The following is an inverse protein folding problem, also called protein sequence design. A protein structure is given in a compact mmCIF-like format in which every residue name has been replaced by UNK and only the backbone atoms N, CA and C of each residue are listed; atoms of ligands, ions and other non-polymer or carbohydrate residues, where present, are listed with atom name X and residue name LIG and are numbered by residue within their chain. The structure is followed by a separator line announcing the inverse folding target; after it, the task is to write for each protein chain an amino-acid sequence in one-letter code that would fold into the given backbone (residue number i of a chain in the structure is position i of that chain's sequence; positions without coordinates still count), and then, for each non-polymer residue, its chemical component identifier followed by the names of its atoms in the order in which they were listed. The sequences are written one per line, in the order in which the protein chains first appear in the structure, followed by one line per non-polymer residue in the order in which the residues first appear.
data_IF_607726384734
#
_entry.id   IF_607726384734
#
_cell.length_a   1.000
_cell.length_b   1.000
_cell.length_c   1.000
_cell.angle_alpha   90.00
_cell.angle_beta   90.00
_cell.angle_gamma   90.00
#
_symmetry.space_group_name_H-M   'P 1'
#
loop_
_entity.id
_entity.type
_entity.pdbx_description
1 polymer ?
#
# COMPACT_ATOMS: atom_id res chain seq x y z
N UNK A 1 -18.53 16.06 -38.60
CA UNK A 1 -19.75 16.30 -38.11
C UNK A 1 -19.85 15.50 -36.47
N UNK A 2 -18.48 16.49 -35.94
CA UNK A 2 -18.07 15.88 -35.12
C UNK A 2 -17.88 17.36 -33.64
N UNK A 3 -18.61 17.66 -33.09
CA UNK A 3 -18.99 18.72 -32.02
C UNK A 3 -20.16 18.73 -31.32
N UNK A 4 -20.84 17.61 -30.94
CA UNK A 4 -21.99 17.10 -30.27
C UNK A 4 -21.82 16.85 -28.48
N UNK A 5 -20.69 16.30 -28.14
CA UNK A 5 -19.93 15.37 -26.91
C UNK A 5 -19.86 16.38 -25.80
N UNK A 6 -18.83 17.55 -26.13
CA UNK A 6 -18.39 18.50 -25.18
C UNK A 6 -19.29 19.55 -24.24
N UNK A 7 -20.86 19.52 -23.86
CA UNK A 7 -21.58 20.41 -23.77
C UNK A 7 -22.20 20.03 -22.49
N UNK A 8 -22.22 18.63 -21.99
CA UNK A 8 -22.91 18.70 -20.99
C UNK A 8 -22.54 18.33 -19.69
N UNK A 9 -21.33 19.05 -19.56
CA UNK A 9 -20.51 19.08 -17.93
C UNK A 9 -19.95 20.03 -17.42
N UNK A 10 -20.95 21.37 -17.83
CA UNK A 10 -20.90 22.23 -16.97
C UNK A 10 -22.12 23.64 -17.01
N UNK A 11 -22.67 23.11 -15.79
CA UNK A 11 -23.29 23.99 -15.13
C UNK A 11 -23.94 23.57 -13.81
N UNK A 12 -24.06 24.71 -12.57
CA UNK A 12 -23.98 24.83 -10.98
C UNK A 12 -23.03 23.37 -10.57
N UNK A 13 -22.39 24.31 -9.79
CA UNK A 13 -21.91 24.40 -8.39
C UNK A 13 -20.90 25.66 -8.16
N UNK A 14 -21.17 26.79 -7.94
CA UNK A 14 -20.32 27.99 -7.35
C UNK A 14 -20.47 28.02 -5.67
N UNK A 15 -19.31 27.64 -5.05
CA UNK A 15 -19.36 28.50 -4.03
C UNK A 15 -18.70 27.11 -3.41
N UNK A 16 -17.73 26.38 -3.92
CA UNK A 16 -16.80 25.06 -2.55
C UNK A 16 -15.36 25.30 -3.33
N UNK A 17 -14.86 25.64 -2.18
CA UNK A 17 -13.27 25.98 -2.89
C UNK A 17 -12.54 24.31 -2.64
N UNK A 18 -12.34 23.94 -3.53
CA UNK A 18 -11.67 22.60 -4.24
C UNK A 18 -9.72 22.47 -3.89
N UNK A 19 -9.29 22.13 -2.49
CA UNK A 19 -7.89 22.08 -2.39
C UNK A 19 -8.47 20.26 -2.13
N UNK A 20 -9.31 19.65 -3.15
CA UNK A 20 -9.08 18.29 -3.30
C UNK A 20 -7.76 18.05 -4.18
N UNK A 21 -6.87 17.58 -3.61
CA UNK A 21 -5.75 16.76 -4.82
C UNK A 21 -6.00 17.13 -6.20
N UNK A 22 -5.26 18.34 -6.78
CA UNK A 22 -6.08 18.51 -8.03
C UNK A 22 -5.94 17.27 -9.16
N UNK A 23 -6.72 16.56 -9.35
CA UNK A 23 -6.46 15.21 -10.38
C UNK A 23 -5.64 15.93 -11.77
N UNK A 24 -6.23 17.01 -12.30
CA UNK A 24 -5.40 18.08 -12.69
C UNK A 24 -4.27 18.17 -12.55
N UNK A 25 -3.29 18.42 -11.54
CA UNK A 25 -2.38 18.37 -11.36
C UNK A 25 -1.34 17.20 -12.01
N UNK A 26 -2.06 16.37 -10.95
CA UNK A 26 -1.63 14.78 -11.33
C UNK A 26 -1.71 14.14 -12.81
N UNK A 27 -2.78 14.18 -13.11
CA UNK A 27 -3.14 14.41 -14.89
C UNK A 27 -2.44 15.26 -15.45
N UNK A 28 -1.79 16.43 -15.34
CA UNK A 28 -0.97 16.94 -16.26
C UNK A 28 0.46 16.79 -15.62
N UNK A 29 0.70 16.39 -14.59
CA UNK A 29 2.25 15.39 -14.72
C UNK A 29 2.44 14.31 -15.35
N UNK A 30 1.22 13.18 -15.26
CA UNK A 30 1.08 12.26 -16.17
C UNK A 30 1.08 12.31 -17.70
N UNK A 31 0.36 13.23 -17.92
CA UNK A 31 0.77 13.93 -19.27
C UNK A 31 2.07 14.83 -19.50
N UNK A 32 2.58 15.23 -19.01
CA UNK A 32 4.24 15.48 -19.28
C UNK A 32 5.06 14.42 -19.09
N UNK A 33 4.98 13.64 -18.44
CA UNK A 33 5.95 12.21 -18.64
C UNK A 33 5.55 11.44 -19.05
N UNK A 34 4.22 10.93 -19.13
CA UNK A 34 4.17 10.03 -19.78
C UNK A 34 3.14 9.93 -21.13
N UNK A 35 2.73 11.43 -21.48
CA UNK A 35 1.74 11.68 -22.78
C UNK A 35 0.11 11.67 -22.65
N UNK A 36 -0.18 12.25 -22.79
CA UNK A 36 -1.43 12.12 -23.36
C UNK A 36 -2.02 10.55 -23.54
N UNK A 37 -3.60 10.19 -23.82
CA UNK A 37 -4.32 9.34 -23.82
C UNK A 37 -3.90 8.68 -25.75
N UNK A 38 -4.09 9.54 -25.97
CA UNK A 38 -3.75 9.52 -27.69
C UNK A 38 -2.43 9.58 -27.62
N UNK A 39 -1.35 9.84 -27.18
CA UNK A 39 -0.06 9.66 -27.37
C UNK A 39 0.20 8.52 -27.08
N UNK A 40 0.01 8.15 -25.79
CA UNK A 40 0.30 6.41 -25.06
C UNK A 40 -0.87 5.96 -26.08
N UNK A 41 -1.95 5.42 -26.70
CA UNK A 41 -2.08 4.78 -27.64
C UNK A 41 -1.68 4.15 -29.09
N UNK A 42 -0.78 5.84 -29.26
CA UNK A 42 0.03 5.77 -30.80
C UNK A 42 1.66 4.85 -30.13
N UNK A 43 2.13 5.35 -29.02
CA UNK A 43 3.19 4.33 -28.75
C UNK A 43 2.87 2.69 -28.53
N UNK A 44 1.49 2.37 -28.24
CA UNK A 44 1.12 0.98 -27.44
C UNK A 44 1.19 0.44 -29.32
N UNK A 45 0.37 0.81 -30.02
CA UNK A 45 0.18 0.88 -31.72
C UNK A 45 1.69 0.50 -32.26
N UNK A 46 2.45 1.47 -32.02
CA UNK A 46 3.84 1.49 -32.27
C UNK A 46 4.92 0.22 -32.15
N UNK A 47 4.42 0.05 -30.50
CA UNK A 47 5.22 -1.17 -30.24
C UNK A 47 4.70 -2.83 -31.10
N UNK A 48 3.51 -2.43 -30.42
CA UNK A 48 2.55 -3.91 -31.57
C UNK A 48 2.83 -3.84 -32.90
N UNK A 49 3.40 -3.05 -33.53
CA UNK A 49 3.43 -3.11 -34.81
C UNK A 49 5.08 -3.27 -34.83
N UNK A 50 6.00 -2.96 -34.30
CA UNK A 50 7.38 -3.38 -34.18
C UNK A 50 7.36 -4.84 -33.74
N UNK A 51 6.58 -4.92 -32.81
CA UNK A 51 6.28 -6.92 -32.52
C UNK A 51 5.86 -7.80 -33.54
N UNK A 52 5.04 -7.28 -34.07
CA UNK A 52 4.21 -7.91 -35.06
C UNK A 52 5.58 -8.04 -36.29
N UNK A 53 6.62 -6.73 -36.64
CA UNK A 53 7.44 -6.73 -38.05
C UNK A 53 8.39 -8.16 -37.46
N UNK A 54 8.98 -8.55 -36.48
CA UNK A 54 10.14 -9.28 -36.38
C UNK A 54 9.77 -10.91 -36.49
N UNK A 55 9.91 -10.87 -37.94
CA UNK A 55 9.41 -12.56 -38.57
C UNK A 55 10.07 -13.74 -37.63
N UNK A 56 9.30 -14.22 -36.65
CA UNK A 56 9.42 -15.33 -35.58
C UNK A 56 8.27 -15.91 -36.04
N UNK A 57 9.14 -17.25 -35.95
CA UNK A 57 7.50 -18.37 -35.98
C UNK A 57 6.38 -18.22 -34.96
N UNK A 58 6.60 -17.76 -34.40
CA UNK A 58 5.58 -16.63 -33.53
C UNK A 58 5.44 -14.93 -33.39
N UNK A 59 4.35 -14.86 -33.38
CA UNK A 59 4.25 -13.25 -32.35
C UNK A 59 4.26 -13.04 -31.27
N UNK A 60 5.37 -12.32 -30.90
CA UNK A 60 5.19 -11.84 -29.26
C UNK A 60 4.58 -10.04 -29.13
N UNK A 61 3.55 -10.34 -28.28
CA UNK A 61 3.34 -8.72 -28.06
C UNK A 61 3.80 -8.82 -26.76
N UNK A 62 4.73 -7.63 -26.38
CA UNK A 62 4.95 -7.14 -25.44
C UNK A 62 3.68 -5.79 -24.76
N UNK A 63 3.27 -5.98 -22.91
CA UNK A 63 2.19 -5.07 -22.36
C UNK A 63 2.75 -4.92 -21.28
N UNK A 64 1.72 -4.17 -20.63
CA UNK A 64 2.19 -4.18 -18.85
C UNK A 64 2.85 -2.57 -19.29
N UNK A 65 3.50 -2.14 -18.28
CA UNK A 65 3.82 -0.33 -17.52
C UNK A 65 4.98 -0.42 -18.74
N UNK A 66 5.71 -1.70 -19.05
CA UNK A 66 7.21 -1.19 -20.28
C UNK A 66 6.40 -1.16 -21.58
N UNK A 67 5.40 -1.84 -21.53
CA UNK A 67 4.86 -1.81 -23.03
C UNK A 67 4.15 -0.37 -23.03
N UNK A 68 3.47 0.36 -22.19
CA UNK A 68 3.79 1.76 -22.03
C UNK A 68 3.90 2.67 -22.12
N UNK A 69 5.77 2.40 -21.53
CA UNK A 69 6.70 3.24 -21.94
C UNK A 69 7.14 3.41 -20.74
N UNK A 70 6.98 2.85 -19.58
CA UNK A 70 7.32 3.13 -18.15
C UNK A 70 7.87 2.34 -18.18
N UNK A 71 9.83 2.93 -17.93
CA UNK A 71 11.31 2.12 -17.43
C UNK A 71 11.36 2.57 -15.68
N UNK A 72 10.45 1.66 -15.24
CA UNK A 72 10.35 2.30 -13.48
C UNK A 72 10.71 0.45 -13.04
N UNK A 73 12.11 0.65 -12.11
CA UNK A 73 12.45 -0.06 -11.58
C UNK A 73 11.93 -1.46 -10.96
N UNK A 74 10.73 -1.44 -11.69
CA UNK A 74 9.85 -2.79 -10.72
C UNK A 74 8.36 -2.62 -11.44
N UNK A 75 8.61 -2.31 -12.95
CA UNK A 75 7.27 -2.36 -14.13
C UNK A 75 7.86 -3.59 -14.43
N UNK A 76 6.35 -3.83 -14.43
CA UNK A 76 5.59 -5.04 -14.83
C UNK A 76 5.93 -5.07 -16.08
N UNK A 77 6.25 -6.73 -17.35
CA UNK A 77 6.09 -6.37 -18.28
C UNK A 77 5.38 -7.55 -18.85
N UNK A 78 4.01 -7.55 -19.41
CA UNK A 78 3.60 -8.68 -19.79
C UNK A 78 4.00 -8.84 -21.22
N UNK A 79 3.96 -10.13 -21.27
CA UNK A 79 4.52 -10.93 -22.79
C UNK A 79 3.82 -12.08 -22.90
N UNK A 80 2.70 -11.17 -23.70
CA UNK A 80 1.85 -12.39 -24.63
C UNK A 80 2.26 -12.99 -26.07
N UNK A 81 2.46 -14.21 -26.44
CA UNK A 81 2.78 -14.86 -27.23
C UNK A 81 1.25 -15.46 -27.73
N UNK A 82 1.60 -15.16 -29.20
CA UNK A 82 0.66 -15.36 -30.20
C UNK A 82 1.34 -16.24 -31.32
N UNK A 83 0.04 -17.21 -31.18
CA UNK A 83 1.07 -18.80 -31.55
C UNK A 83 -0.28 -19.05 -32.85
N UNK A 84 0.06 -18.40 -34.07
CA UNK A 84 -1.09 -18.40 -35.05
C UNK A 84 -1.93 -19.93 -35.30
N UNK A 85 -0.80 -21.05 -34.78
CA UNK A 85 -1.77 -22.38 -34.97
C UNK A 85 -2.33 -23.08 -34.09
N UNK A 86 -2.80 -22.25 -33.11
CA UNK A 86 -3.49 -22.09 -32.02
C UNK A 86 -4.76 -21.44 -31.88
N UNK A 87 -5.78 -22.07 -32.45
CA UNK A 87 -7.16 -21.63 -32.07
C UNK A 87 -8.16 -22.02 -30.69
N UNK A 88 -8.45 -21.08 -29.82
CA UNK A 88 -9.77 -21.01 -28.72
C UNK A 88 -11.04 -21.24 -29.36
N UNK A 89 -11.49 -22.21 -28.79
CA UNK A 89 -13.03 -22.33 -28.37
C UNK A 89 -13.84 -22.20 -27.67
N UNK A 90 -15.03 -22.03 -27.69
CA UNK A 90 -15.95 -22.17 -26.34
C UNK A 90 -16.06 -23.68 -25.79
N UNK A 91 -16.46 -24.41 -25.07
CA UNK A 91 -16.82 -25.60 -24.80
C UNK A 91 -17.99 -25.67 -25.42
N UNK A 92 -19.11 -25.71 -25.78
CA UNK A 92 -19.91 -26.32 -26.51
C UNK A 92 -19.78 -25.84 -28.24
N UNK A 93 -18.83 -25.27 -29.06
CA UNK A 93 -18.68 -25.33 -29.60
C UNK A 93 -17.63 -26.83 -30.49
N UNK A 94 -18.50 -26.56 -31.61
CA UNK A 94 -18.23 -28.06 -32.48
C UNK A 94 -17.14 -27.34 -33.30
N UNK A 95 -15.67 -28.47 -33.33
CA UNK A 95 -14.64 -27.96 -33.62
C UNK A 95 -14.56 -29.33 -34.72
N UNK A 96 -14.03 -28.62 -36.24
CA UNK A 96 -13.99 -29.03 -37.06
C UNK A 96 -12.09 -28.92 -36.87
N UNK A 97 -11.26 -29.93 -37.14
CA UNK A 97 -10.25 -30.28 -36.73
C UNK A 97 -9.28 -30.09 -38.25
N UNK A 98 -8.45 -29.03 -38.22
CA UNK A 98 -7.61 -28.88 -39.29
C UNK A 98 -6.00 -29.69 -38.70
N UNK A 99 -5.64 -29.91 -39.42
CA UNK A 99 -3.81 -30.31 -39.41
C UNK A 99 -3.30 -29.78 -38.82
N UNK A 100 -3.34 -28.42 -39.33
CA UNK A 100 -2.29 -27.25 -38.99
C UNK A 100 -2.97 -26.44 -37.88
N UNK A 101 -4.31 -26.99 -37.46
CA UNK A 101 -4.51 -25.98 -35.94
C UNK A 101 -4.68 -26.35 -34.90
N UNK A 102 -3.94 -26.41 -33.69
CA UNK A 102 -3.94 -26.87 -32.59
C UNK A 102 -5.28 -26.32 -31.79
N UNK A 103 -6.23 -26.76 -31.50
CA UNK A 103 -7.37 -26.45 -30.97
C UNK A 103 -7.29 -26.41 -29.55
N UNK A 104 -7.67 -25.77 -28.50
CA UNK A 104 -7.95 -25.32 -26.87
C UNK A 104 -9.36 -24.84 -26.89
N UNK A 105 -10.00 -25.84 -25.92
CA UNK A 105 -11.14 -25.28 -25.41
C UNK A 105 -10.88 -24.38 -24.25
N UNK A 106 -12.12 -23.41 -23.92
CA UNK A 106 -12.19 -22.67 -22.87
C UNK A 106 -13.17 -23.35 -22.28
N UNK A 107 -13.11 -23.64 -21.03
CA UNK A 107 -13.40 -24.38 -19.80
C UNK A 107 -13.87 -22.89 -19.13
N UNK A 108 -15.28 -22.66 -18.87
CA UNK A 108 -15.78 -21.36 -18.10
C UNK A 108 -16.77 -21.75 -16.74
N UNK A 109 -16.80 -23.30 -16.83
CA UNK A 109 -18.19 -23.50 -15.59
C UNK A 109 -17.22 -23.85 -14.21
N UNK A 110 -16.09 -23.65 -13.99
CA UNK A 110 -15.24 -23.87 -12.73
C UNK A 110 -14.45 -22.60 -12.48
N UNK A 111 -14.15 -21.79 -13.48
CA UNK A 111 -13.21 -20.73 -13.33
C UNK A 111 -13.58 -19.63 -12.36
N UNK A 112 -13.00 -18.70 -11.66
CA UNK A 112 -13.41 -17.80 -11.20
C UNK A 112 -13.72 -16.25 -11.95
N UNK A 113 -14.65 -15.34 -11.92
CA UNK A 113 -14.55 -14.09 -12.85
C UNK A 113 -13.06 -13.63 -13.22
N UNK A 114 -12.91 -13.41 -14.71
CA UNK A 114 -12.23 -13.16 -14.99
C UNK A 114 -10.66 -13.99 -15.22
N UNK A 115 -11.36 -15.20 -15.42
CA UNK A 115 -10.38 -16.86 -15.30
C UNK A 115 -10.85 -17.15 -16.53
N UNK A 116 -10.20 -18.07 -16.95
CA UNK A 116 -10.47 -19.13 -18.09
C UNK A 116 -9.20 -20.53 -18.08
N UNK A 117 -10.04 -21.93 -18.07
CA UNK A 117 -9.01 -22.58 -17.73
C UNK A 117 -8.94 -23.25 -19.50
N UNK A 118 -8.06 -23.51 -20.37
CA UNK A 118 -7.95 -23.85 -21.54
C UNK A 118 -7.46 -24.89 -21.28
N UNK A 119 -8.25 -26.13 -22.17
CA UNK A 119 -7.93 -27.60 -22.30
C UNK A 119 -7.78 -27.87 -23.58
N UNK A 120 -6.87 -28.84 -24.17
CA UNK A 120 -6.39 -29.33 -24.96
C UNK A 120 -7.57 -30.22 -26.06
N UNK A 121 -7.83 -29.85 -26.98
CA UNK A 121 -8.96 -30.76 -27.36
C UNK A 121 -8.24 -32.00 -28.01
N UNK A 122 -8.41 -33.12 -27.20
CA UNK A 122 -7.96 -34.43 -27.79
C UNK A 122 -6.96 -34.67 -27.61
N UNK A 123 -5.96 -35.02 -26.66
CA UNK A 123 -4.51 -35.24 -26.29
C UNK A 123 -4.08 -36.91 -26.94
N UNK A 124 -4.94 -37.85 -27.61
CA UNK A 124 -4.90 -39.00 -28.05
C UNK A 124 -3.97 -38.76 -29.49
N UNK A 125 -4.32 -38.09 -30.11
CA UNK A 125 -4.06 -37.74 -31.53
C UNK A 125 -2.72 -36.89 -31.86
N UNK A 126 -1.97 -36.25 -30.34
CA UNK A 126 -0.55 -35.55 -30.92
C UNK A 126 0.51 -36.28 -31.31
N UNK A 127 0.97 -35.77 -32.29
CA UNK A 127 2.31 -36.39 -32.49
C UNK A 127 3.47 -36.40 -31.35
N UNK A 128 3.74 -37.12 -31.26
CA UNK A 128 5.46 -37.37 -30.46
C UNK A 128 5.81 -36.11 -29.67
N UNK A 129 6.32 -35.37 -31.46
CA UNK A 129 6.93 -34.09 -31.20
C UNK A 129 5.56 -33.19 -30.38
N UNK A 130 4.75 -32.86 -30.39
CA UNK A 130 3.87 -32.11 -29.68
C UNK A 130 3.61 -32.26 -28.39
N UNK A 131 3.96 -33.90 -28.12
CA UNK A 131 3.81 -34.07 -26.68
C UNK A 131 5.22 -33.86 -26.23
N UNK A 132 6.16 -34.26 -26.78
CA UNK A 132 7.73 -33.77 -26.44
C UNK A 132 7.63 -32.53 -26.41
N UNK A 133 7.25 -31.71 -27.21
CA UNK A 133 7.47 -29.77 -26.92
C UNK A 133 6.58 -29.73 -25.62
N UNK A 134 5.21 -30.24 -25.16
CA UNK A 134 4.41 -30.48 -24.29
C UNK A 134 4.99 -30.27 -23.18
N UNK A 135 6.44 -31.25 -22.93
CA UNK A 135 7.01 -32.34 -21.99
C UNK A 135 8.25 -31.78 -21.68
N UNK A 136 9.21 -30.93 -22.74
CA UNK A 136 10.49 -30.88 -22.92
C UNK A 136 10.41 -29.40 -23.25
N UNK A 137 9.87 -28.48 -23.93
CA UNK A 137 9.65 -26.88 -23.71
C UNK A 137 8.71 -26.61 -22.51
N UNK A 138 9.15 -26.30 -21.53
CA UNK A 138 8.27 -26.20 -20.21
C UNK A 138 7.28 -25.17 -20.56
N UNK A 139 6.44 -24.80 -21.28
CA UNK A 139 5.51 -24.92 -22.03
C UNK A 139 4.38 -25.76 -21.04
N UNK A 140 4.98 -26.78 -20.46
CA UNK A 140 4.41 -27.48 -19.27
C UNK A 140 4.66 -26.55 -17.85
N UNK A 141 4.26 -24.93 -18.26
CA UNK A 141 3.70 -24.19 -17.25
C UNK A 141 2.46 -24.33 -16.25
N UNK A 142 1.96 -25.25 -16.23
CA UNK A 142 0.68 -25.93 -15.79
C UNK A 142 1.36 -27.05 -14.40
N UNK A 143 2.84 -27.33 -14.39
CA UNK A 143 2.85 -28.45 -13.80
C UNK A 143 4.23 -28.77 -13.09
N UNK A 144 5.11 -27.91 -13.54
CA UNK A 144 6.50 -27.61 -13.04
C UNK A 144 6.74 -25.75 -12.30
N UNK A 145 5.70 -25.34 -12.40
CA UNK A 145 5.25 -23.91 -11.45
C UNK A 145 4.18 -24.77 -10.68
N UNK A 146 3.96 -25.93 -9.78
CA UNK A 146 3.32 -26.23 -8.76
C UNK A 146 3.66 -24.53 -8.09
N UNK A 147 2.47 -23.60 -8.62
CA UNK A 147 2.37 -22.37 -7.41
C UNK A 147 2.14 -23.72 -6.67
N UNK A 148 2.85 -23.59 -5.36
CA UNK A 148 2.31 -23.89 -3.74
C UNK A 148 0.98 -23.08 -3.61
N UNK A 149 -0.28 -24.11 -3.48
CA UNK A 149 -1.37 -23.09 -3.05
C UNK A 149 -1.49 -22.03 -2.22
N UNK A 150 -0.28 -22.57 -1.56
CA UNK A 150 0.41 -21.41 -0.46
C UNK A 150 0.96 -20.05 -1.18
N UNK A 151 1.77 -19.96 -2.04
CA UNK A 151 1.86 -18.62 -2.51
C UNK A 151 0.95 -18.21 -3.22
N UNK A 152 -0.13 -18.33 -3.91
CA UNK A 152 -1.31 -18.28 -4.18
C UNK A 152 -1.92 -17.05 -2.92
N UNK A 153 -1.95 -18.53 -2.34
CA UNK A 153 -2.90 -17.53 -1.14
C UNK A 153 -2.07 -16.79 -0.13
N UNK A 154 -0.82 -16.23 -0.23
CA UNK A 154 -0.08 -15.52 0.65
C UNK A 154 -0.35 -14.51 -0.07
N UNK A 155 -0.11 -14.54 -1.62
CA UNK A 155 -0.75 -13.46 -2.42
C UNK A 155 -1.33 -12.39 -2.41
N UNK A 156 -2.55 -13.56 -2.53
CA UNK A 156 -4.44 -12.88 -2.35
C UNK A 156 -4.37 -12.11 -1.14
N UNK A 157 -3.88 -12.86 0.37
CA UNK A 157 -3.72 -12.43 1.74
C UNK A 157 -3.30 -10.70 1.60
N UNK A 158 -1.81 -10.71 1.10
CA UNK A 158 -1.50 -9.62 1.12
C UNK A 158 -1.90 -8.48 0.23
N UNK A 159 -2.66 -8.72 -0.82
CA UNK A 159 -3.47 -7.59 -1.93
C UNK A 159 -4.88 -7.44 -1.05
N UNK A 160 -5.44 -8.86 -0.48
CA UNK A 160 -6.57 -8.21 0.79
C UNK A 160 -6.72 -7.39 1.80
N UNK A 161 -5.25 -7.20 2.32
CA UNK A 161 -5.04 -6.42 3.57
C UNK A 161 -4.47 -5.01 3.41
N UNK A 162 -4.23 -5.29 2.20
CA UNK A 162 -3.42 -3.69 1.48
C UNK A 162 -4.53 -3.05 1.05
N UNK A 163 -5.77 -3.59 0.44
CA UNK A 163 -6.69 -3.01 0.26
C UNK A 163 -7.62 -2.53 1.32
N UNK A 164 -8.00 -3.58 2.35
CA UNK A 164 -8.39 -2.47 3.59
C UNK A 164 -7.47 -1.82 3.71
N UNK A 165 -6.08 -1.83 4.34
CA UNK A 165 -5.28 -0.41 4.65
C UNK A 165 -5.64 0.76 3.68
N UNK A 166 -5.65 0.74 2.60
CA UNK A 166 -5.96 1.54 1.73
C UNK A 166 -6.95 2.21 2.25
N UNK A 167 -8.27 2.11 2.82
CA UNK A 167 -9.37 2.39 3.19
C UNK A 167 -9.16 3.40 4.20
N UNK A 168 -8.24 2.52 5.23
CA UNK A 168 -7.91 3.82 5.94
C UNK A 168 -7.03 4.47 6.23
N UNK A 169 -6.21 4.71 4.66
CA UNK A 169 -5.42 6.24 4.32
C UNK A 169 -6.50 7.43 3.72
N UNK A 170 -7.56 6.58 3.11
CA UNK A 170 -8.52 7.59 3.09
C UNK A 170 -9.52 8.28 4.26
N UNK A 171 -9.17 7.69 5.26
CA UNK A 171 -10.41 8.20 6.56
C UNK A 171 -9.18 9.18 7.73
N UNK A 172 -8.12 9.13 7.50
CA UNK A 172 -7.02 10.10 8.67
C UNK A 172 -6.02 10.97 7.41
N UNK A 173 -5.22 11.73 7.49
CA UNK A 173 -4.31 12.70 7.10
C UNK A 173 -2.94 11.96 7.72
N UNK A 174 -2.55 11.14 8.26
CA UNK A 174 -1.30 10.27 8.89
C UNK A 174 -1.50 9.30 9.55
N UNK A 175 -2.08 8.96 10.58
CA UNK A 175 -2.19 7.51 11.39
C UNK A 175 -1.99 6.26 10.15
N UNK A 176 -3.39 6.77 9.11
CA UNK A 176 -3.91 5.56 8.26
C UNK A 176 -2.50 5.57 7.11
N UNK A 177 -2.07 6.57 7.03
CA UNK A 177 -0.82 6.87 6.03
C UNK A 177 0.82 5.46 7.24
N UNK A 178 0.82 6.13 8.12
CA UNK A 178 1.77 5.08 8.85
C UNK A 178 1.21 3.88 9.63
N UNK A 179 0.16 3.73 9.30
CA UNK A 179 -0.22 1.95 9.21
C UNK A 179 -0.16 1.20 8.06
N UNK A 180 -0.10 1.81 6.88
CA UNK A 180 0.34 1.61 5.68
C UNK A 180 1.68 1.14 5.27
N UNK A 181 2.69 2.07 5.91
CA UNK A 181 3.81 2.26 6.07
C UNK A 181 5.12 0.97 7.09
N UNK A 182 4.10 0.45 7.99
CA UNK A 182 4.42 -0.31 9.07
C UNK A 182 4.02 -1.64 8.05
N UNK A 183 2.68 -1.66 7.58
CA UNK A 183 2.91 -2.71 6.27
C UNK A 183 3.63 -3.34 5.30
N UNK A 184 3.95 -1.80 5.08
CA UNK A 184 5.11 -2.16 3.99
C UNK A 184 6.81 -3.00 4.47
N UNK A 185 7.01 -1.86 5.52
CA UNK A 185 8.27 -2.77 6.46
C UNK A 185 7.99 -4.03 6.72
N UNK A 186 7.29 -4.41 7.72
CA UNK A 186 6.71 -5.92 7.99
C UNK A 186 7.14 -7.05 6.57
N UNK A 187 6.62 -6.33 5.32
CA UNK A 187 6.75 -6.99 4.06
C UNK A 187 8.35 -7.09 3.24
N UNK A 188 9.21 -6.34 4.11
CA UNK A 188 10.50 -6.02 3.73
C UNK A 188 10.76 -4.96 2.69
N UNK A 189 9.73 -4.12 2.30
CA UNK A 189 9.43 -2.72 1.51
C UNK A 189 10.32 -1.67 1.70
N UNK A 190 11.04 -1.92 2.69
CA UNK A 190 11.67 -0.32 3.25
C UNK A 190 11.80 0.96 2.33
N UNK A 191 11.72 0.88 1.03
CA UNK A 191 11.74 1.86 -0.01
C UNK A 191 10.72 2.47 0.07
N UNK A 192 9.88 1.45 0.23
CA UNK A 192 7.97 1.64 -0.32
C UNK A 192 7.64 2.67 1.20
N UNK A 193 7.99 1.55 2.01
CA UNK A 193 7.68 2.28 3.61
C UNK A 193 8.04 3.98 3.64
N UNK A 194 9.10 3.79 3.56
CA UNK A 194 10.18 5.18 3.35
C UNK A 194 9.45 6.23 2.43
N UNK A 195 9.17 6.26 1.25
CA UNK A 195 8.25 6.79 0.34
C UNK A 195 6.82 7.09 1.22
N UNK A 196 5.94 6.42 1.71
CA UNK A 196 4.78 6.44 2.61
C UNK A 196 4.72 7.18 3.72
N UNK A 197 6.10 6.96 4.61
CA UNK A 197 6.48 7.89 5.62
C UNK A 197 6.77 8.90 5.36
N UNK A 198 7.55 9.74 4.19
CA UNK A 198 8.04 10.98 3.83
C UNK A 198 6.52 11.62 3.11
N UNK A 199 5.96 10.87 2.67
CA UNK A 199 4.00 11.52 2.28
C UNK A 199 4.05 11.95 3.07
N UNK A 200 2.97 10.91 4.49
CA UNK A 200 2.86 11.33 5.62
C UNK A 200 3.28 12.12 6.72
N UNK A 201 4.86 12.51 6.50
CA UNK A 201 4.81 13.65 6.76
C UNK A 201 5.06 15.19 6.50
N UNK A 202 4.53 15.15 4.88
CA UNK A 202 4.46 16.37 4.70
C UNK A 202 3.12 16.39 4.66
N UNK A 203 2.05 15.50 4.92
CA UNK A 203 1.14 15.93 6.01
C UNK A 203 0.79 16.16 7.13
N UNK A 204 1.81 16.31 7.72
CA UNK A 204 2.13 16.36 9.78
C UNK A 204 2.57 17.67 9.55
N UNK A 205 1.42 18.86 10.41
CA UNK A 205 1.79 20.67 10.13
C UNK A 205 1.73 20.84 11.84
N UNK A 206 2.45 21.70 12.47
CA UNK A 206 2.42 22.07 13.77
C UNK A 206 1.26 22.31 13.98
N UNK A 207 0.25 22.96 13.25
CA UNK A 207 -0.87 23.32 13.06
C UNK A 207 -1.86 22.63 13.74
N UNK A 208 -1.42 21.24 13.37
CA UNK A 208 -3.05 19.80 13.69
C UNK A 208 -2.88 20.03 15.31
N UNK A 209 -4.04 19.51 15.71
CA UNK A 209 -4.53 19.49 16.64
C UNK A 209 -4.91 17.79 17.08
N UNK A 210 -3.83 17.49 18.16
CA UNK A 210 -4.30 16.10 18.80
C UNK A 210 -4.89 15.65 18.78
N UNK A 211 -6.17 14.76 18.73
CA UNK A 211 -6.93 14.14 19.45
C UNK A 211 -6.67 12.56 20.17
N UNK A 212 -5.72 12.91 21.26
CA UNK A 212 -5.74 11.90 21.90
C UNK A 212 -6.76 11.22 22.23
N UNK A 213 -8.24 11.66 22.76
CA UNK A 213 -9.23 10.55 23.00
C UNK A 213 -10.29 11.02 22.08
N UNK A 214 -11.05 9.82 21.66
CA UNK A 214 -12.49 10.27 21.31
C UNK A 214 -13.05 11.06 21.43
N UNK A 215 -13.03 12.12 20.81
CA UNK A 215 -13.80 13.24 21.06
C UNK A 215 -15.31 13.02 21.20
N UNK A 216 -15.99 13.24 22.31
CA UNK A 216 -17.07 12.15 22.04
C UNK A 216 -18.25 13.49 21.14
N UNK A 217 -18.91 12.03 20.47
CA UNK A 217 -19.74 12.98 19.52
C UNK A 217 -20.29 14.40 19.78
N UNK A 218 -20.56 14.53 21.23
CA UNK A 218 -20.94 15.61 21.48
C UNK A 218 -20.11 16.69 21.84
N UNK A 219 -18.81 16.54 21.86
CA UNK A 219 -17.69 17.80 22.00
C UNK A 219 -17.57 17.99 19.99
N UNK A 220 -17.82 17.26 19.84
CA UNK A 220 -17.37 17.45 18.41
C UNK A 220 -18.94 18.08 17.71
N UNK A 221 -20.15 17.94 17.92
CA UNK A 221 -21.31 18.44 17.50
C UNK A 221 -21.43 19.80 18.28
N UNK A 222 -20.43 20.30 19.10
CA UNK A 222 -20.93 21.29 19.79
C UNK A 222 -19.16 22.36 19.32
N UNK A 223 -18.40 21.99 19.23
CA UNK A 223 -17.11 22.40 18.46
C UNK A 223 -17.94 23.03 16.84
N UNK A 224 -18.74 21.96 16.20
CA UNK A 224 -19.11 21.81 14.83
C UNK A 224 -20.49 22.71 14.78
N UNK A 225 -21.24 23.25 15.84
CA UNK A 225 -22.02 24.21 15.54
C UNK A 225 -21.40 25.76 15.73
N UNK A 226 -20.93 25.97 16.62
CA UNK A 226 -19.62 27.00 16.61
C UNK A 226 -19.06 27.34 15.12
N UNK A 227 -18.62 26.24 14.51
CA UNK A 227 -18.02 26.83 13.39
C UNK A 227 -18.80 26.66 11.90
N UNK A 228 -19.63 26.06 12.15
CA UNK A 228 -20.87 26.31 11.27
C UNK A 228 -20.80 27.80 10.13
N UNK A 229 -20.08 28.97 10.06
CA UNK A 229 -20.41 30.01 9.09
C UNK A 229 -19.28 30.29 8.31
N UNK A 230 -18.90 29.07 7.84
CA UNK A 230 -17.84 29.08 6.50
C UNK A 230 -18.00 27.92 5.63
N UNK A 231 -18.81 28.27 4.31
CA UNK A 231 -19.02 26.79 3.59
C UNK A 231 -18.27 25.89 2.79
N UNK A 232 -17.01 25.58 3.86
CA UNK A 232 -16.21 24.08 3.43
C UNK A 232 -16.63 23.18 4.17
N UNK A 233 -17.08 21.87 3.57
CA UNK A 233 -17.50 20.89 4.68
C UNK A 233 -16.46 21.03 5.48
N UNK A 234 -16.87 21.07 6.82
CA UNK A 234 -16.01 21.20 7.98
C UNK A 234 -15.68 19.63 8.31
N UNK A 235 -15.68 18.72 8.10
CA UNK A 235 -15.10 17.34 8.10
C UNK A 235 -13.83 17.35 7.16
N UNK A 236 -13.91 17.68 6.17
CA UNK A 236 -12.58 17.68 5.39
C UNK A 236 -11.83 18.64 5.79
N UNK A 237 -11.97 20.07 6.85
CA UNK A 237 -11.01 20.72 6.96
C UNK A 237 -10.42 20.21 8.66
N UNK A 238 -11.57 19.80 9.32
CA UNK A 238 -11.12 19.09 10.31
C UNK A 238 -10.33 17.92 10.19
N UNK A 239 -11.22 16.89 9.44
CA UNK A 239 -9.56 15.82 9.60
C UNK A 239 -8.56 16.14 8.48
N UNK A 240 -8.23 17.21 8.14
CA UNK A 240 -6.95 17.88 7.91
C UNK A 240 -6.53 18.07 9.18
N UNK A 241 -6.88 18.43 9.80
CA UNK A 241 -6.24 19.36 11.27
C UNK A 241 -6.55 18.45 12.13
N UNK A 242 -6.72 17.03 12.38
CA UNK A 242 -7.13 15.90 13.47
C UNK A 242 -5.98 15.35 13.08
N UNK A 243 -4.97 14.58 14.30
CA UNK A 243 -4.06 13.45 14.18
C UNK A 243 -4.62 12.89 15.44
N UNK A 244 -4.97 11.38 14.76
CA UNK A 244 -5.19 10.67 15.22
C UNK A 244 -4.06 9.77 16.02
N UNK A 245 -4.00 9.73 17.05
CA UNK A 245 -3.07 8.69 17.24
C UNK A 245 -2.58 7.07 17.02
N UNK A 246 -1.67 6.57 16.32
CA UNK A 246 -2.03 5.38 15.99
C UNK A 246 -1.97 4.03 17.05
N UNK A 247 -2.89 3.40 16.87
CA UNK A 247 -3.71 2.14 17.92
C UNK A 247 -3.22 0.74 16.98
N UNK A 248 -1.95 0.06 17.70
CA UNK A 248 -1.58 -1.36 17.59
C UNK A 248 -2.35 -2.28 18.64
N UNK A 249 -3.52 -3.66 18.27
CA UNK A 249 -3.09 -4.62 19.30
C UNK A 249 -1.72 -5.27 19.61
N UNK A 250 -1.75 -5.66 20.42
CA UNK A 250 -0.51 -6.50 20.91
C UNK A 250 -0.24 -7.50 20.15
N UNK A 251 -1.36 -8.21 19.54
CA UNK A 251 -1.01 -9.23 18.63
C UNK A 251 -0.89 -8.55 16.80
N UNK A 252 -1.03 -7.52 16.90
CA UNK A 252 -0.98 -6.64 15.58
C UNK A 252 0.36 -7.20 14.94
N UNK A 253 0.40 -8.00 13.86
CA UNK A 253 1.39 -8.42 12.66
C UNK A 253 1.87 -7.06 11.82
N UNK A 254 1.31 -6.06 12.36
CA UNK A 254 1.73 -4.60 11.80
C UNK A 254 2.97 -4.07 12.60
N UNK A 255 2.99 -4.35 14.24
CA UNK A 255 4.30 -3.54 14.83
C UNK A 255 5.65 -4.33 14.15
N UNK A 256 6.69 -3.13 14.37
CA UNK A 256 7.78 -4.19 14.09
C UNK A 256 8.27 -4.80 15.21
N UNK A 257 8.85 -5.62 14.36
CA UNK A 257 8.92 -6.92 15.45
C UNK A 257 10.36 -6.23 16.65
N UNK A 258 11.56 -5.49 15.99
CA UNK A 258 12.05 -5.01 16.65
C UNK A 258 11.25 -4.26 18.13
N UNK A 259 10.50 -3.66 18.17
CA UNK A 259 9.66 -2.90 19.16
C UNK A 259 9.22 -4.27 20.71
N UNK A 260 10.02 -4.47 21.50
CA UNK A 260 9.79 -4.88 22.73
C UNK A 260 8.27 -4.28 23.09
N UNK A 261 7.77 -5.69 22.63
CA UNK A 261 6.31 -6.34 23.39
C UNK A 261 6.40 -7.02 24.59
N UNK A 262 5.88 -5.86 25.64
CA UNK A 262 5.85 -6.62 27.01
C UNK A 262 5.56 -5.88 28.26
N UNK A 263 4.85 -4.19 27.49
CA UNK A 263 5.37 -3.30 29.04
C UNK A 263 3.30 -2.98 29.37
N UNK A 264 2.61 -3.12 28.19
CA UNK A 264 1.06 -3.22 28.70
C UNK A 264 -0.14 -3.68 28.17
N UNK A 265 -0.66 -4.34 28.70
CA UNK A 265 -1.57 -4.89 28.96
C UNK A 265 -2.32 -5.61 27.45
N UNK A 266 -3.15 -4.22 27.05
CA UNK A 266 -4.09 -4.43 25.76
C UNK A 266 -3.86 -3.52 24.43
N UNK A 267 -3.10 -2.47 24.85
CA UNK A 267 -3.06 -1.62 23.60
C UNK A 267 -1.97 -0.59 23.30
N UNK A 268 -1.39 -0.34 22.19
CA UNK A 268 0.22 0.12 22.04
C UNK A 268 -0.60 1.18 21.28
N UNK A 269 -0.30 2.71 21.79
CA UNK A 269 -0.63 3.98 21.36
C UNK A 269 0.57 4.91 21.05
N UNK A 270 0.63 5.07 19.77
CA UNK A 270 1.88 6.09 19.67
C UNK A 270 1.30 6.93 18.84
N UNK A 271 2.18 8.08 19.43
CA UNK A 271 2.26 9.20 18.67
C UNK A 271 2.95 9.25 17.09
N UNK A 272 2.18 10.09 16.24
CA UNK A 272 2.30 9.66 14.79
C UNK A 272 3.88 10.01 14.47
N UNK A 273 4.12 11.53 15.18
CA UNK A 273 5.60 11.84 14.77
C UNK A 273 6.70 11.16 15.04
N UNK A 274 7.10 10.95 16.34
CA UNK A 274 7.64 9.74 16.77
C UNK A 274 7.76 8.38 16.26
N UNK A 275 6.69 7.52 15.88
CA UNK A 275 6.44 6.81 15.47
C UNK A 275 7.16 6.88 13.98
N UNK A 276 6.73 7.79 13.07
CA UNK A 276 7.51 7.91 12.04
C UNK A 276 8.85 7.79 11.50
N UNK A 277 9.66 8.66 12.44
CA UNK A 277 10.88 9.19 13.05
C UNK A 277 11.63 7.47 13.04
N UNK A 278 10.89 6.83 14.29
CA UNK A 278 11.02 5.40 14.67
C UNK A 278 10.84 4.34 13.37
N UNK A 279 10.06 4.77 12.54
CA UNK A 279 10.17 3.67 11.27
C UNK A 279 10.93 4.19 10.39
N UNK A 280 10.94 5.34 10.03
CA UNK A 280 11.99 5.50 9.10
C UNK A 280 13.73 5.22 9.39
N UNK A 281 14.04 5.21 10.75
CA UNK A 281 14.88 4.75 11.47
C UNK A 281 15.48 3.50 11.16
N UNK A 282 14.17 1.85 11.58
CA UNK A 282 14.22 0.84 11.35
C UNK A 282 14.53 0.49 9.72
N UNK A 283 13.84 1.45 8.79
CA UNK A 283 13.71 1.29 7.83
C UNK A 283 15.29 1.56 6.92
N UNK A 284 15.75 2.67 7.65
CA UNK A 284 17.61 2.92 7.34
C UNK A 284 18.26 1.80 7.86
N UNK A 285 18.09 1.10 9.04
CA UNK A 285 18.97 0.27 9.66
C UNK A 285 18.83 -1.15 9.07
N UNK A 286 17.71 -1.17 8.66
CA UNK A 286 17.62 -2.91 7.67
C UNK A 286 18.31 -2.44 5.70
N UNK A 287 18.59 -1.21 5.86
CA UNK A 287 18.86 -0.70 4.09
C UNK A 287 20.42 -0.36 4.73
N UNK A 288 21.20 -0.87 5.97
CA UNK A 288 22.76 -0.28 6.41
C UNK A 288 23.01 1.15 6.20
N UNK A 289 22.19 2.23 6.20
CA UNK A 289 22.75 3.30 6.19
C UNK A 289 22.88 4.15 7.59
N UNK A 290 24.13 3.95 8.08
CA UNK A 290 23.94 4.18 9.42
C UNK A 290 23.67 5.75 9.49
N UNK A 291 24.29 6.87 8.85
CA UNK A 291 24.51 7.77 8.81
C UNK A 291 22.86 8.75 8.53
N UNK A 292 21.55 7.94 8.02
CA UNK A 292 20.31 8.22 8.12
C UNK A 292 19.72 7.46 9.35
N UNK A 293 20.21 6.79 9.77
CA UNK A 293 19.79 6.05 11.46
C UNK A 293 20.30 6.94 12.30
N UNK A 294 21.54 7.94 12.29
CA UNK A 294 21.79 8.73 13.28
C UNK A 294 21.04 10.21 12.94
N UNK A 295 20.81 10.30 11.80
CA UNK A 295 19.37 11.44 11.85
C UNK A 295 18.40 11.17 12.42
N UNK A 296 17.47 10.74 11.79
CA UNK A 296 16.35 10.11 12.52
C UNK A 296 16.28 9.71 13.87
N UNK A 297 17.43 8.99 14.61
CA UNK A 297 17.08 8.93 15.90
C UNK A 297 17.67 10.33 16.88
N UNK A 298 18.18 11.23 16.46
CA UNK A 298 18.17 12.56 16.29
C UNK A 298 16.94 12.96 16.47
N UNK A 299 16.31 13.13 15.39
CA UNK A 299 14.83 13.79 15.37
C UNK A 299 14.06 13.02 16.35
N UNK A 300 13.99 11.59 16.70
CA UNK A 300 13.03 11.15 17.87
C UNK A 300 13.75 11.48 18.92
N UNK A 301 14.68 11.89 19.49
CA UNK A 301 15.24 12.46 20.66
C UNK A 301 14.15 13.79 20.91
N UNK A 302 14.52 14.73 19.55
CA UNK A 302 14.27 15.90 19.68
C UNK A 302 12.30 15.86 20.38
N UNK A 303 11.80 14.63 19.28
CA UNK A 303 10.30 14.97 19.32
C UNK A 303 10.12 14.68 20.81
N UNK A 304 10.93 13.71 21.64
CA UNK A 304 10.57 13.10 22.91
C UNK A 304 10.75 14.24 23.76
N UNK A 305 11.32 14.90 23.40
CA UNK A 305 11.67 16.27 24.28
C UNK A 305 10.95 17.21 23.74
N UNK A 306 9.49 17.49 22.67
CA UNK A 306 8.47 18.39 22.82
C UNK A 306 7.46 18.41 23.76
N UNK A 307 7.30 19.11 24.16
CA UNK A 307 6.49 19.21 25.46
C UNK A 307 4.86 18.99 24.67
N UNK A 308 4.61 19.24 23.93
CA UNK A 308 3.49 18.87 22.93
C UNK A 308 3.03 17.17 22.97
N UNK A 309 3.81 16.99 23.67
CA UNK A 309 3.70 15.38 23.00
C UNK A 309 3.70 14.40 24.68
N UNK A 310 3.61 15.37 25.38
CA UNK A 310 3.34 14.74 27.38
C UNK A 310 1.97 14.29 27.78
N UNK A 311 1.11 13.96 26.69
CA UNK A 311 0.57 13.23 27.16
C UNK A 311 0.92 11.72 27.69
N UNK A 312 0.65 11.14 28.64
CA UNK A 312 1.21 9.92 29.54
C UNK A 312 1.42 8.90 28.90
N UNK A 313 0.65 8.37 27.98
CA UNK A 313 0.63 7.34 27.40
C UNK A 313 1.96 7.73 26.30
N UNK A 314 1.30 8.30 24.80
CA UNK A 314 2.74 8.82 23.99
C UNK A 314 3.95 8.77 24.51
N UNK A 315 4.14 9.64 25.49
CA UNK A 315 5.77 9.78 25.84
C UNK A 315 6.61 8.66 26.34
N UNK A 316 5.76 7.32 26.94
CA UNK A 316 6.22 6.43 27.23
C UNK A 316 6.55 5.15 26.04
N UNK A 317 5.56 5.49 24.90
CA UNK A 317 6.05 4.58 23.92
C UNK A 317 7.27 5.21 23.27
N UNK A 318 7.09 6.53 23.15
CA UNK A 318 8.29 7.43 22.25
C UNK A 318 9.47 7.29 22.94
N UNK A 319 9.86 6.74 24.38
CA UNK A 319 10.60 6.33 25.20
C UNK A 319 11.16 4.88 25.24
N UNK A 320 10.58 4.15 24.50
CA UNK A 320 10.39 3.03 24.19
C UNK A 320 10.76 2.55 23.25
N UNK A 321 10.82 3.16 21.83
CA UNK A 321 10.98 3.67 20.58
C UNK A 321 12.53 3.98 20.94
N UNK A 322 12.93 5.10 21.22
CA UNK A 322 14.31 5.59 21.72
C UNK A 322 14.75 4.71 22.00
N UNK A 323 14.90 4.44 23.28
CA UNK A 323 15.57 3.15 23.64
C UNK A 323 16.30 1.78 22.69
N UNK A 324 15.12 1.59 22.19
CA UNK A 324 14.94 0.49 21.02
C UNK A 324 16.40 1.26 19.66
N UNK A 325 16.34 2.16 19.03
CA UNK A 325 16.84 2.52 18.34
C UNK A 325 18.11 2.77 19.15
N UNK A 326 18.83 2.96 20.20
CA UNK A 326 19.74 2.85 20.70
C UNK A 326 20.64 1.71 20.93
N UNK A 327 19.91 1.13 21.23
CA UNK A 327 20.20 -0.91 21.69
C UNK A 327 20.59 -0.97 19.99
N UNK A 328 19.53 -1.01 18.95
CA UNK A 328 19.99 -1.33 17.91
C UNK A 328 21.40 -0.96 17.25
N UNK A 329 21.53 0.86 17.81
CA UNK A 329 22.48 1.40 17.29
C UNK A 329 23.81 0.80 18.03
N UNK A 330 23.75 0.06 18.95
CA UNK A 330 25.15 -0.31 19.72
C UNK A 330 25.46 0.26 21.29
N UNK A 331 24.00 1.65 21.69
CA UNK A 331 24.36 2.42 22.70
C UNK A 331 23.70 1.53 23.59
N UNK A 332 23.75 0.20 24.11
CA UNK A 332 23.36 -0.68 25.28
C UNK A 332 23.15 0.08 26.48
N UNK A 333 24.36 1.30 27.27
CA UNK A 333 24.16 1.46 28.36
C UNK A 333 22.91 3.23 28.85
N UNK A 334 22.67 3.60 27.50
CA UNK A 334 21.62 4.95 27.17
C UNK A 334 20.24 4.28 26.64
N UNK A 335 19.99 3.02 26.42
CA UNK A 335 19.07 1.80 25.95
C UNK A 335 18.45 1.97 27.23
N UNK A 336 19.27 1.21 28.51
CA UNK A 336 18.79 0.14 29.48
C UNK A 336 18.62 1.58 30.65
N UNK A 337 18.97 3.02 30.60
CA UNK A 337 18.36 4.24 31.63
C UNK A 337 17.42 4.27 31.01
N UNK A 338 16.80 4.26 29.38
CA UNK A 338 15.39 4.86 29.33
C UNK A 338 14.57 3.62 29.43
N UNK A 339 15.06 2.71 29.11
CA UNK A 339 14.00 1.57 29.99
C UNK A 339 13.61 1.73 31.27
N UNK A 340 14.55 1.97 32.15
CA UNK A 340 14.22 2.14 33.54
C UNK A 340 13.77 3.14 33.88
N UNK A 341 13.70 4.10 33.10
CA UNK A 341 12.34 5.22 33.12
C UNK A 341 11.23 5.06 32.92
N UNK A 342 10.98 3.61 31.89
CA UNK A 342 9.96 3.37 31.32
C UNK A 342 9.05 2.55 32.64
N UNK A 343 9.85 1.61 33.07
CA UNK A 343 9.41 0.69 34.23
C UNK A 343 9.02 1.32 35.39
N UNK A 344 10.08 2.21 36.10
CA UNK A 344 9.52 3.61 36.75
C UNK A 344 7.93 3.93 36.89
N UNK A 345 7.92 4.23 35.70
CA UNK A 345 6.82 5.57 35.27
C UNK A 345 5.28 4.23 35.23
N UNK A 346 5.75 3.07 34.52
CA UNK A 346 4.63 1.82 34.65
C UNK A 346 3.85 1.61 36.30
N UNK A 347 5.51 1.99 36.87
CA UNK A 347 4.88 1.45 38.26
C UNK A 347 3.67 2.49 38.82
N UNK A 348 4.24 3.67 38.52
CA UNK A 348 3.35 4.51 38.99
C UNK A 348 1.83 4.86 37.83
N UNK A 349 1.83 4.38 36.74
CA UNK A 349 0.56 4.64 36.12
C UNK A 349 0.02 3.15 35.92
N UNK A 350 0.18 1.98 36.95
CA UNK A 350 -0.35 0.71 37.38
C UNK A 350 -1.40 1.34 38.69
N UNK A 351 -0.70 2.04 39.07
CA UNK A 351 -1.30 3.12 40.45
C UNK A 351 -2.25 3.98 40.31
N UNK A 352 -2.07 4.53 38.64
CA UNK A 352 -3.07 5.88 38.24
C UNK A 352 -4.14 5.37 37.48
N UNK A 353 -4.47 3.89 37.12
CA UNK A 353 -4.96 3.47 35.81
C UNK A 353 -6.58 3.39 36.49
N UNK A 354 -6.62 3.13 38.08
CA UNK A 354 -7.79 2.80 38.87
C UNK A 354 -8.41 3.78 38.98
N UNK A 355 -7.95 5.37 38.96
CA UNK A 355 -8.68 6.47 39.13
C UNK A 355 -9.05 7.22 37.58
N UNK A 356 -8.46 7.15 36.86
CA UNK A 356 -8.57 7.28 35.34
C UNK A 356 -10.03 6.64 34.32
N UNK A 357 -10.08 5.21 34.91
CA UNK A 357 -11.24 4.66 34.68
C UNK A 357 -12.71 5.09 35.31
N UNK A 358 -12.55 5.45 36.14
CA UNK A 358 -13.15 6.17 37.03
C UNK A 358 -13.90 7.30 37.08
N UNK A 359 -13.08 8.46 35.49
CA UNK A 359 -13.28 9.68 35.44
C UNK A 359 -13.72 9.91 33.88
N UNK A 360 -13.78 8.86 33.37
CA UNK A 360 -13.64 8.29 31.73
C UNK A 360 -15.57 7.60 31.99
N UNK A 361 -15.58 7.21 33.05
CA UNK A 361 -17.11 6.39 33.09
C UNK A 361 -18.37 6.88 33.70
N UNK A 362 -18.25 8.57 33.90
CA UNK A 362 -19.05 9.29 34.22
C UNK A 362 -18.91 10.72 32.97
#
# INVERSE_FOLDING_TARGET
MEKKYLKTYRQKTEGMSTERCESLNYYKYLCQNIGSEEVVKIRRLACTILDMGNSNEFKTITSGSKGEGLSLKSSDLDIMLIIPTIKVYESETEVVFDNQIIPLIMNTEETPPCFTQLCLLNSNSMSEQLKDICQTNHLGCASKYLYSSENKQQYCKYKYDLSHLLIGVNSDAVSGWLTLASFFYVHQKYFASLSVINYAMQKYTDEKIFTGSTTSEFTFIQKHALNLMKKEKLYTVIKALTIELLKFDLESSLIPQELPLGLADKLYVYHPLPYAYFLSFLCYYHLHDITSCRQYLLQLILAMTNSSIHFSFPAISTTIMTATAHQLMGDADYAKKLFNIVDMNNIHLANLVPIYVLLFCF
#
